data_IF_443790719032
#
_entry.id   IF_443790719032
#
_cell.length_a   1.000
_cell.length_b   1.000
_cell.length_c   1.000
_cell.angle_alpha   90.00
_cell.angle_beta   90.00
_cell.angle_gamma   90.00
#
_symmetry.space_group_name_H-M   'P 1'
#
loop_
_entity.id
_entity.type
_entity.pdbx_description
1 polymer ?
#
# COMPACT_ATOMS: atom_id res chain seq x y z
N UNK A 1 3.40 -0.32 11.06
CA UNK A 1 2.28 0.17 11.05
C UNK A 1 2.64 1.67 10.34
N UNK A 2 1.91 2.26 9.46
CA UNK A 2 2.04 3.44 8.94
C UNK A 2 2.81 4.31 9.51
N UNK A 3 1.97 4.81 10.82
CA UNK A 3 2.86 5.83 11.62
C UNK A 3 3.85 5.93 12.22
N UNK A 4 4.72 4.75 12.30
CA UNK A 4 6.25 4.52 12.47
C UNK A 4 6.75 4.85 11.32
N UNK A 5 6.45 4.26 9.68
CA UNK A 5 6.92 4.69 8.31
C UNK A 5 7.00 6.40 8.18
N UNK A 6 6.46 6.79 8.38
CA UNK A 6 5.75 8.25 8.54
C UNK A 6 7.15 8.95 9.88
N UNK A 7 6.82 8.36 11.39
CA UNK A 7 8.13 8.89 11.24
C UNK A 7 9.47 8.90 11.49
N UNK A 8 9.83 7.57 10.14
CA UNK A 8 10.92 7.29 9.97
C UNK A 8 11.54 8.23 8.29
N UNK A 9 10.48 8.90 7.73
CA UNK A 9 10.43 9.64 6.73
C UNK A 9 10.58 8.77 5.69
N UNK A 10 9.67 7.48 5.87
CA UNK A 10 9.54 6.62 4.28
C UNK A 10 8.15 6.93 3.85
N UNK A 11 7.35 7.39 4.35
CA UNK A 11 5.97 7.94 3.91
C UNK A 11 5.53 9.21 4.00
N UNK A 12 5.35 9.98 2.87
CA UNK A 12 4.65 11.46 3.21
C UNK A 12 3.85 11.76 4.23
N UNK A 13 3.98 13.14 5.24
CA UNK A 13 3.28 13.07 6.49
C UNK A 13 2.30 13.68 6.10
N UNK A 14 1.97 13.69 4.80
CA UNK A 14 0.51 14.24 4.19
C UNK A 14 -0.50 13.56 4.50
N UNK A 15 0.02 12.08 3.95
CA UNK A 15 -0.65 10.88 3.03
C UNK A 15 -1.75 10.22 4.53
N UNK A 16 -3.01 10.31 4.47
CA UNK A 16 -3.64 9.91 5.79
C UNK A 16 -3.21 8.04 5.54
N UNK A 17 -2.53 7.64 6.55
CA UNK A 17 -3.07 6.12 6.94
C UNK A 17 -4.14 5.02 6.74
N UNK A 18 -5.20 5.86 6.59
CA UNK A 18 -6.70 4.64 6.19
C UNK A 18 -6.53 4.98 5.06
N UNK A 19 -6.20 5.92 4.30
CA UNK A 19 -6.30 5.74 2.60
C UNK A 19 -5.11 4.56 2.40
N UNK A 20 -3.82 4.79 2.84
CA UNK A 20 -2.81 3.45 2.51
C UNK A 20 -3.14 1.97 2.65
N UNK A 21 -4.01 1.76 3.90
CA UNK A 21 -4.77 0.72 4.49
C UNK A 21 -5.53 0.21 3.01
N UNK A 22 -5.84 1.38 2.65
CA UNK A 22 -7.26 1.04 1.76
C UNK A 22 -6.94 0.70 0.57
N UNK A 23 -5.25 1.36 0.17
CA UNK A 23 -4.66 0.98 -1.23
C UNK A 23 -4.03 -0.30 -0.84
N UNK A 24 -3.70 -1.11 0.06
CA UNK A 24 -2.99 -2.21 -0.05
C UNK A 24 -4.34 -3.27 0.19
N UNK A 25 -5.64 -2.67 0.87
CA UNK A 25 -6.72 -3.97 0.60
C UNK A 25 -7.69 -4.23 0.22
N UNK A 26 -8.05 -3.31 -0.57
CA UNK A 26 -8.92 -3.03 -1.84
C UNK A 26 -8.58 -4.15 -2.95
N UNK A 27 -7.52 -4.00 -3.18
CA UNK A 27 -7.35 -4.37 -4.78
C UNK A 27 -6.65 -6.10 -4.39
N UNK A 28 -6.15 -5.95 -2.66
CA UNK A 28 -5.92 -7.77 -2.38
C UNK A 28 -7.66 -8.69 -2.12
N UNK A 29 -8.56 -7.82 -1.49
CA UNK A 29 -9.70 -8.26 -1.76
C UNK A 29 -10.52 -8.46 -2.88
N UNK A 30 -10.12 -7.39 -4.13
CA UNK A 30 -10.95 -7.48 -5.14
C UNK A 30 -10.38 -8.93 -6.26
N UNK A 31 -9.16 -8.98 -6.31
CA UNK A 31 -8.93 -10.22 -6.54
C UNK A 31 -9.30 -11.64 -6.08
N UNK A 32 -9.44 -11.77 -4.13
CA UNK A 32 -10.24 -12.90 -3.82
C UNK A 32 -11.47 -12.46 -3.98
N UNK A 33 -12.25 -11.78 -4.04
CA UNK A 33 -13.87 -11.87 -4.70
C UNK A 33 -14.18 -11.72 -5.85
N UNK A 34 -13.32 -11.07 -6.42
CA UNK A 34 -13.84 -11.50 -8.33
C UNK A 34 -13.26 -12.43 -8.65
N UNK A 35 -11.99 -12.94 -8.70
CA UNK A 35 -11.39 -13.83 -9.32
C UNK A 35 -11.30 -15.28 -8.67
N UNK A 36 -11.94 -15.36 -7.37
CA UNK A 36 -11.85 -16.12 -6.58
C UNK A 36 -10.92 -17.07 -6.42
N UNK A 37 -9.79 -16.67 -6.28
CA UNK A 37 -8.39 -17.02 -5.77
C UNK A 37 -7.87 -16.21 -4.81
N UNK A 38 -6.71 -16.28 -3.99
CA UNK A 38 -5.87 -15.54 -3.68
C UNK A 38 -4.89 -14.86 -4.28
N UNK A 39 -4.52 -13.46 -4.32
CA UNK A 39 -3.57 -13.31 -4.81
C UNK A 39 -2.41 -13.67 -4.92
N UNK A 40 -1.49 -13.76 -5.57
CA UNK A 40 0.02 -14.21 -5.94
C UNK A 40 1.17 -13.39 -4.89
N UNK A 41 2.40 -14.32 -4.40
CA UNK A 41 3.17 -13.47 -3.81
C UNK A 41 3.79 -12.19 -4.56
N UNK A 42 3.86 -12.64 -5.94
CA UNK A 42 4.26 -11.55 -6.79
C UNK A 42 3.27 -10.25 -6.97
N UNK A 43 1.95 -10.93 -7.06
CA UNK A 43 1.18 -9.31 -7.04
C UNK A 43 1.01 -8.98 -5.76
N UNK A 44 1.20 -9.46 -4.59
CA UNK A 44 1.50 -8.71 -2.98
C UNK A 44 2.54 -7.87 -3.16
N UNK A 45 3.97 -8.19 -3.87
CA UNK A 45 4.70 -7.81 -3.78
C UNK A 45 4.82 -6.27 -4.73
N UNK A 46 4.46 -6.69 -5.80
CA UNK A 46 4.05 -6.03 -6.83
C UNK A 46 3.14 -4.42 -5.94
N UNK A 47 2.17 -4.68 -5.46
CA UNK A 47 1.35 -3.58 -4.85
C UNK A 47 2.12 -3.26 -3.62
N UNK A 48 2.85 -3.86 -2.98
CA UNK A 48 3.61 -3.29 -1.97
C UNK A 48 4.28 -2.14 -2.67
N UNK A 49 5.01 -2.51 -3.61
CA UNK A 49 6.11 -1.93 -4.24
C UNK A 49 4.98 -0.47 -4.59
N UNK A 50 4.10 -0.76 -4.97
CA UNK A 50 3.40 0.56 -6.02
C UNK A 50 3.11 1.55 -4.67
N UNK A 51 2.61 0.93 -3.77
CA UNK A 51 1.74 1.65 -2.45
C UNK A 51 2.94 2.64 -1.88
N UNK A 52 4.27 1.62 -2.00
CA UNK A 52 5.07 2.15 -1.05
C UNK A 52 5.80 3.79 -2.22
N UNK A 53 6.12 3.20 -2.98
CA UNK A 53 6.24 4.46 -3.89
C UNK A 53 5.17 5.92 -4.36
N UNK A 54 3.83 5.42 -4.64
CA UNK A 54 3.07 6.34 -4.36
C UNK A 54 2.77 7.39 -2.91
N UNK A 55 3.17 6.77 -2.09
CA UNK A 55 3.01 6.85 -0.68
C UNK A 55 4.50 7.61 -0.19
N UNK A 56 5.49 7.48 -0.87
CA UNK A 56 6.61 8.17 -0.74
C UNK A 56 6.66 9.71 -0.74
N UNK A 57 7.72 10.44 0.10
CA UNK A 57 7.72 11.70 0.02
C UNK A 57 8.37 12.09 -1.29
N UNK A 58 8.04 13.23 -1.98
CA UNK A 58 8.33 13.73 -2.75
C UNK A 58 9.51 14.34 -2.50
N UNK A 59 10.71 14.01 -3.48
CA UNK A 59 12.13 14.32 -3.59
C UNK A 59 11.90 15.83 -4.61
N UNK A 60 12.26 16.77 -3.12
CA UNK A 60 12.43 18.30 -3.82
C UNK A 60 14.08 18.26 -4.30
#
# INVERSE_FOLDING_TARGET
MIGRAIGRGEVNPEVDPAVVLQMMLAPALSVSLFDGRAPTHEEIDSLVTLVCRATAPAHT
#
